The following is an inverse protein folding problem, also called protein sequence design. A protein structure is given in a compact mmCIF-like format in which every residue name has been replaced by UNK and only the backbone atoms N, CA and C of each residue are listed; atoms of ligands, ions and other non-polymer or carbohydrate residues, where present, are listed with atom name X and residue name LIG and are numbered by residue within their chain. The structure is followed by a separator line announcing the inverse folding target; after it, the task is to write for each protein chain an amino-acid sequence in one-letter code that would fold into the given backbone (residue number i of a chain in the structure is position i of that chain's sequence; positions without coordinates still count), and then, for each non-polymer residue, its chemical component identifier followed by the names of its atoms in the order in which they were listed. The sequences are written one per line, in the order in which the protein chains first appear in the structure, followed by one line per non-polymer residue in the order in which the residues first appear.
data_IF_101989609343
#
_entry.id   IF_101989609343
#
_cell.length_a   1.000
_cell.length_b   1.000
_cell.length_c   1.000
_cell.angle_alpha   90.00
_cell.angle_beta   90.00
_cell.angle_gamma   90.00
#
_symmetry.space_group_name_H-M   'P 1'
#
loop_
_entity.id
_entity.type
_entity.pdbx_description
1 polymer ?
#
# COMPACT_ATOMS: atom_id res chain seq x y z
N UNK A 1 -8.17 -10.89 7.04
CA UNK A 1 -9.22 -9.72 6.91
C UNK A 1 -8.63 -8.52 6.94
N UNK A 2 -8.36 -8.47 5.47
CA UNK A 2 -8.27 -7.06 4.85
C UNK A 2 -9.21 -6.19 5.42
N UNK A 3 -8.14 -4.73 6.10
CA UNK A 3 -8.55 -3.34 6.01
C UNK A 3 -8.55 -2.66 5.57
N UNK A 4 -9.81 -2.23 4.75
CA UNK A 4 -9.07 -1.18 3.56
C UNK A 4 -9.62 0.67 4.30
N UNK A 5 -8.66 1.31 3.93
CA UNK A 5 -8.75 2.52 4.46
C UNK A 5 -9.06 3.77 2.93
N UNK A 6 -10.12 4.11 2.89
CA UNK A 6 -9.96 5.31 1.44
C UNK A 6 -9.27 6.66 2.40
N UNK A 7 -8.37 7.07 1.41
CA UNK A 7 -7.81 8.28 0.94
C UNK A 7 -7.93 8.62 0.21
N UNK A 8 -8.22 10.28 0.24
CA UNK A 8 -8.56 11.70 -1.10
C UNK A 8 -7.79 10.45 -2.10
N UNK A 9 -9.42 9.35 -2.39
CA UNK A 9 -9.46 9.05 -3.78
C UNK A 9 -8.41 7.49 -3.68
N UNK A 10 -7.39 6.84 -3.53
CA UNK A 10 -6.77 5.56 -3.55
C UNK A 10 -7.15 5.49 -2.02
N UNK A 11 -6.91 3.72 -1.91
CA UNK A 11 -7.19 2.64 -1.23
C UNK A 11 -5.87 2.45 -0.69
N UNK A 12 -6.04 2.21 0.45
CA UNK A 12 -5.06 1.67 1.55
C UNK A 12 -5.76 0.26 2.03
N UNK A 13 -4.52 -0.50 1.43
CA UNK A 13 -5.52 -1.98 1.73
C UNK A 13 -4.16 -2.71 2.90
N UNK A 14 -4.87 -3.29 3.56
CA UNK A 14 -3.67 -3.45 4.83
C UNK A 14 -4.58 -5.03 5.12
N UNK A 15 -3.15 -5.78 4.18
CA UNK A 15 -3.40 -6.96 4.70
C UNK A 15 -3.05 -8.16 5.38
N UNK A 16 -3.66 -8.97 5.90
CA UNK A 16 -2.01 -9.61 6.92
C UNK A 16 -1.38 -10.75 5.66
N UNK A 17 -0.81 -11.49 6.46
CA UNK A 17 0.50 -12.44 6.37
C UNK A 17 -0.47 -13.69 5.93
N UNK A 18 -0.02 -14.09 4.23
CA UNK A 18 -0.82 -14.89 3.49
C UNK A 18 -1.84 -14.07 2.87
N UNK A 19 -2.54 -12.87 3.05
CA UNK A 19 -3.35 -12.58 1.85
C UNK A 19 -2.70 -11.98 0.65
N UNK A 20 -3.62 -11.96 -0.63
CA UNK A 20 -3.11 -12.00 -1.68
C UNK A 20 -3.28 -10.68 -2.38
N UNK A 21 -2.53 -9.33 -2.26
CA UNK A 21 -2.58 -8.02 -3.12
C UNK A 21 -3.35 -7.82 -4.25
N UNK A 22 -3.31 -8.81 -5.72
CA UNK A 22 -3.82 -9.11 -6.73
C UNK A 22 -5.47 -9.09 -6.77
N UNK A 23 -5.97 -9.98 -5.66
CA UNK A 23 -7.54 -10.15 -5.29
C UNK A 23 -7.84 -8.71 -5.07
N UNK A 24 -7.12 -7.71 -4.08
CA UNK A 24 -8.02 -6.77 -2.99
C UNK A 24 -7.63 -5.53 -3.41
N UNK A 25 -6.43 -5.09 -4.38
CA UNK A 25 -6.10 -4.28 -4.57
C UNK A 25 -6.45 -3.78 -6.08
N UNK A 26 -6.69 -2.43 -6.11
CA UNK A 26 -6.79 -2.44 -7.73
C UNK A 26 -5.57 -1.27 -7.92
N UNK A 27 -5.80 -0.58 -9.57
CA UNK A 27 -4.21 -0.14 -10.21
C UNK A 27 -5.10 1.27 -9.36
N UNK A 28 -4.01 1.73 -8.51
CA UNK A 28 -3.63 2.99 -8.27
C UNK A 28 -3.62 3.02 -6.76
N UNK A 29 -4.02 1.73 -5.93
CA UNK A 29 -4.11 1.88 -4.82
C UNK A 29 -2.75 0.87 -4.20
N UNK A 30 -2.91 0.98 -2.57
CA UNK A 30 -1.73 0.84 -1.88
C UNK A 30 -2.01 -0.35 -1.05
N UNK A 31 -1.02 -1.17 -0.56
CA UNK A 31 -1.33 -2.69 -0.34
C UNK A 31 -0.40 -2.55 1.13
N UNK A 32 -0.95 -2.36 2.40
CA UNK A 32 0.22 -2.87 3.48
C UNK A 32 0.08 -4.03 3.45
N UNK A 33 1.31 -4.81 3.82
CA UNK A 33 1.36 -6.37 4.12
C UNK A 33 1.69 -6.41 5.25
N UNK A 34 1.74 -7.12 6.44
CA UNK A 34 2.36 -7.64 7.62
C UNK A 34 3.10 -9.01 7.11
N UNK A 35 4.13 -8.50 7.74
CA UNK A 35 5.15 -10.05 7.47
C UNK A 35 6.07 -9.63 8.30
N UNK A 36 5.76 -11.15 9.65
CA UNK A 36 6.15 -11.14 10.56
C UNK A 36 6.03 -9.72 12.03
N UNK A 37 7.15 -9.17 12.14
CA UNK A 37 7.31 -8.09 13.24
C UNK A 37 6.99 -6.59 11.90
N UNK A 38 7.52 -7.03 10.69
CA UNK A 38 7.34 -6.09 9.78
C UNK A 38 6.17 -5.45 8.92
N UNK A 39 5.79 -4.50 8.48
CA UNK A 39 4.94 -3.93 7.78
C UNK A 39 5.68 -3.65 6.36
N UNK A 40 5.06 -4.23 5.16
CA UNK A 40 5.83 -3.92 4.03
C UNK A 40 4.41 -3.04 2.96
N UNK A 41 4.81 -1.84 2.45
CA UNK A 41 3.86 -0.78 1.50
C UNK A 41 4.37 -1.64 0.35
N UNK A 42 3.52 -2.36 -0.53
CA UNK A 42 3.13 -2.42 -1.80
C UNK A 42 2.18 -1.31 -2.39
N UNK A 43 2.57 -0.90 -3.78
CA UNK A 43 1.76 0.18 -4.62
C UNK A 43 1.38 -0.36 -5.98
N UNK A 44 0.15 -0.58 -5.93
CA UNK A 44 -0.16 -1.10 -7.52
C UNK A 44 -0.25 0.01 -8.43
N UNK A 45 0.90 0.01 -9.38
CA UNK A 45 0.63 0.87 -10.37
C UNK A 45 -0.70 0.47 -11.18
N UNK A 46 -0.89 1.69 -12.51
CA UNK A 46 -1.89 1.66 -13.06
C UNK A 46 -1.82 0.32 -14.27
N UNK A 47 -0.64 -0.09 -14.74
CA UNK A 47 0.11 -1.49 -15.60
C UNK A 47 -0.32 -2.42 -14.71
N UNK A 48 -0.41 -2.47 -13.47
CA UNK A 48 -0.54 -3.90 -12.44
C UNK A 48 1.11 -4.50 -12.20
N UNK A 49 1.73 -3.23 -12.10
CA UNK A 49 3.13 -3.07 -11.75
C UNK A 49 3.09 -2.78 -10.10
N UNK A 50 3.34 -4.08 -9.27
CA UNK A 50 3.62 -3.42 -7.81
C UNK A 50 4.88 -3.71 -7.38
N UNK A 51 5.23 -2.02 -6.88
CA UNK A 51 6.40 -1.60 -6.53
C UNK A 51 6.31 -1.59 -5.01
N UNK A 52 7.26 -2.77 -3.93
CA UNK A 52 7.33 -2.31 -2.65
C UNK A 52 8.56 -1.67 -2.04
N UNK A 53 8.38 -1.25 -0.82
CA UNK A 53 9.29 -0.02 -0.67
C UNK A 53 10.32 -1.44 -0.06
N UNK A 54 11.91 -1.11 -0.12
CA UNK A 54 13.20 -1.58 0.15
C UNK A 54 13.39 -2.25 1.35
N UNK A 55 12.48 -1.49 2.41
CA UNK A 55 12.81 -2.03 4.06
C UNK A 55 11.28 -1.94 4.46
N UNK A 56 11.04 -3.10 5.41
CA UNK A 56 9.29 -3.07 6.21
C UNK A 56 9.93 -1.93 7.10
N UNK A 57 8.84 -1.36 7.75
CA UNK A 57 8.48 -0.84 8.68
C UNK A 57 8.35 -1.47 10.21
N UNK A 58 8.87 -0.92 10.95
CA UNK A 58 8.80 -1.64 12.28
C UNK A 58 7.51 -1.83 13.16
N UNK A 59 6.51 -0.52 12.53
CA UNK A 59 4.75 -0.23 13.30
C UNK A 59 4.40 0.37 11.85
N UNK A 60 2.72 -0.36 11.84
CA UNK A 60 1.61 0.11 11.35
C UNK A 60 1.34 1.63 11.12
N UNK A 61 1.52 2.47 11.89
CA UNK A 61 1.73 3.65 12.04
C UNK A 61 2.52 4.44 11.10
N UNK A 62 3.74 3.87 10.31
CA UNK A 62 4.49 4.49 10.12
C UNK A 62 4.50 4.07 8.36
N UNK A 63 4.08 2.79 8.38
CA UNK A 63 3.92 2.26 6.91
C UNK A 63 2.35 3.13 6.29
N UNK A 64 1.49 3.85 7.48
CA UNK A 64 0.51 4.04 7.17
C UNK A 64 0.44 5.51 6.49
N UNK A 65 1.82 6.11 7.14
CA UNK A 65 2.12 7.35 7.33
C UNK A 65 3.06 7.43 5.87
N UNK A 66 3.64 6.71 5.00
CA UNK A 66 4.08 6.46 3.97
C UNK A 66 3.01 5.98 3.24
N UNK A 67 2.53 5.69 3.28
CA UNK A 67 1.35 5.15 1.99
C UNK A 67 0.48 6.82 2.07
N UNK A 68 0.08 7.07 3.06
CA UNK A 68 -0.92 8.37 2.85
C UNK A 68 0.35 9.48 2.07
N UNK A 69 1.36 9.58 2.39
CA UNK A 69 2.37 10.15 1.75
C UNK A 69 2.60 10.14 0.18
N UNK A 70 2.47 8.71 -0.15
CA UNK A 70 2.63 7.90 -1.28
C UNK A 70 1.18 8.06 -1.97
N UNK A 71 -0.13 7.95 -1.31
CA UNK A 71 -1.03 8.43 -2.11
C UNK A 71 -1.33 10.01 -2.31
N UNK A 72 -0.67 10.94 -1.06
CA UNK A 72 -0.82 12.25 -1.80
C UNK A 72 0.48 12.81 -3.06
N UNK A 73 1.84 12.02 -3.52
CA UNK A 73 2.69 12.34 -4.50
C UNK A 73 2.24 11.52 -5.19
N UNK A 74 1.37 10.32 -5.41
CA UNK A 74 1.63 9.33 -6.34
C UNK A 74 0.63 10.00 -7.69
N UNK A 75 -0.22 10.36 -7.48
CA UNK A 75 -1.09 11.42 -8.34
C UNK A 75 -0.80 12.54 -8.94
N UNK A 76 0.86 12.61 -8.77
CA UNK A 76 1.27 13.79 -9.97
C UNK A 76 2.73 13.62 -10.19
N UNK A 77 2.81 12.65 -11.47
CA UNK A 77 3.60 12.99 -12.45
C UNK A 77 2.60 13.41 -14.11
N UNK A 78 2.54 14.62 -13.94
CA UNK A 78 1.92 15.23 -15.06
C UNK A 78 2.41 16.45 -14.99
N UNK A 79 3.75 16.89 -15.40
CA UNK A 79 4.48 18.27 -15.77
C UNK A 79 3.39 18.74 -16.71
#
# INVERSE_FOLDING_TARGET
MATTITHRNVHIVTLAAGETIADQCRPGDIALVQEGDGWWTNFVGDDGAVDSYDAPFDSYNEALWAAKAAAEFGGGLEE
#
